data_IF_197666809376
#
_entry.id   IF_197666809376
#
_cell.length_a   1.000
_cell.length_b   1.000
_cell.length_c   1.000
_cell.angle_alpha   90.00
_cell.angle_beta   90.00
_cell.angle_gamma   90.00
#
_symmetry.space_group_name_H-M   'P 1'
#
loop_
_entity.id
_entity.type
_entity.pdbx_description
1 polymer ?
#
# COMPACT_ATOMS: atom_id res chain seq x y z
N UNK A 1 3.20 -1.97 3.94
CA UNK A 1 2.88 -0.58 4.61
C UNK A 1 3.82 0.35 3.96
N UNK A 2 3.67 1.36 3.71
CA UNK A 2 4.54 2.59 3.30
C UNK A 2 5.02 3.15 4.57
N UNK A 3 6.48 3.40 4.90
CA UNK A 3 6.91 3.30 6.00
C UNK A 3 7.13 4.90 6.20
N UNK A 4 6.88 5.81 7.38
CA UNK A 4 6.75 7.03 7.56
C UNK A 4 7.61 7.64 8.78
N UNK A 5 9.16 8.15 8.26
CA UNK A 5 10.16 8.38 9.51
C UNK A 5 9.58 9.40 10.63
N UNK A 6 9.16 8.70 11.69
CA UNK A 6 9.37 9.36 13.10
C UNK A 6 9.96 8.51 14.57
N UNK A 7 10.05 8.44 15.51
CA UNK A 7 9.89 7.91 16.51
C UNK A 7 8.35 7.70 17.14
N UNK A 8 7.70 6.79 15.69
CA UNK A 8 5.91 6.48 15.90
C UNK A 8 6.36 5.28 16.55
N UNK A 9 6.16 4.56 17.72
CA UNK A 9 5.40 3.99 18.56
C UNK A 9 4.47 3.14 17.31
N UNK A 10 4.89 1.69 16.66
CA UNK A 10 4.19 1.48 15.58
C UNK A 10 2.47 0.94 16.63
N UNK A 11 1.60 1.56 16.23
CA UNK A 11 0.19 0.67 17.00
C UNK A 11 0.78 -0.69 17.23
N UNK A 12 0.75 -1.18 16.14
CA UNK A 12 1.43 -2.95 15.78
C UNK A 12 2.45 -3.15 17.00
N UNK A 13 2.34 -3.74 18.20
CA UNK A 13 2.97 -4.02 18.78
C UNK A 13 1.85 -5.60 19.28
N UNK A 14 3.22 -6.23 20.28
CA UNK A 14 2.93 -7.92 20.36
C UNK A 14 1.32 -7.99 20.77
N UNK A 15 1.07 -7.49 21.95
CA UNK A 15 -0.45 -7.51 22.27
C UNK A 15 -1.72 -7.27 21.49
N UNK A 16 -1.78 -6.19 20.29
CA UNK A 16 -2.34 -5.80 19.24
C UNK A 16 -2.05 -6.63 18.29
N UNK A 17 -1.08 -7.75 17.94
CA UNK A 17 -0.75 -9.21 17.37
C UNK A 17 -2.04 -10.23 18.11
N UNK A 18 -1.87 -10.33 19.23
CA UNK A 18 -2.57 -10.90 19.96
C UNK A 18 -3.85 -10.74 20.03
N UNK A 19 -4.24 -9.71 20.19
CA UNK A 19 -5.55 -9.16 20.00
C UNK A 19 -6.30 -9.57 18.69
N UNK A 20 -5.82 -9.45 16.97
CA UNK A 20 -5.62 -9.54 16.02
C UNK A 20 -6.50 -11.40 16.00
N UNK A 21 -5.30 -12.25 16.73
CA UNK A 21 -6.10 -13.48 16.70
C UNK A 21 -7.29 -13.42 17.20
N UNK A 22 -8.03 -12.80 18.57
CA UNK A 22 -9.18 -13.05 19.06
C UNK A 22 -10.27 -12.28 18.45
N UNK A 23 -9.77 -11.15 17.82
CA UNK A 23 -10.83 -10.20 16.82
C UNK A 23 -10.92 -10.79 15.33
N UNK A 24 -9.95 -10.87 14.56
CA UNK A 24 -9.72 -11.31 13.34
C UNK A 24 -9.85 -12.96 13.31
N UNK A 25 -10.85 -12.91 12.26
CA UNK A 25 -10.46 -15.14 11.48
C UNK A 25 -9.30 -14.87 10.52
N UNK A 26 -7.95 -14.41 10.83
CA UNK A 26 -7.07 -14.54 9.75
C UNK A 26 -6.10 -15.60 10.55
N UNK A 27 -5.71 -17.11 10.47
CA UNK A 27 -4.69 -17.51 10.92
C UNK A 27 -3.63 -17.51 10.27
N UNK A 28 -3.16 -16.80 8.56
CA UNK A 28 -2.13 -16.60 8.41
C UNK A 28 -1.63 -15.12 8.63
N UNK A 29 -1.55 -14.09 9.75
CA UNK A 29 -0.91 -13.26 10.57
C UNK A 29 -0.66 -13.28 11.68
N UNK A 30 -1.00 -14.78 12.69
CA UNK A 30 -0.71 -15.79 13.71
C UNK A 30 0.51 -14.96 14.48
N UNK A 31 0.95 -14.56 15.31
CA UNK A 31 1.82 -15.08 15.73
C UNK A 31 2.54 -16.13 16.33
N UNK A 32 3.94 -16.81 15.92
CA UNK A 32 3.58 -18.27 16.07
C UNK A 32 4.72 -18.16 17.75
N UNK A 33 3.79 -18.38 18.73
CA UNK A 33 3.74 -19.12 19.66
C UNK A 33 5.74 -19.33 19.96
N UNK A 34 6.49 -20.32 18.99
CA UNK A 34 8.10 -20.53 19.54
C UNK A 34 8.87 -19.95 18.46
N UNK A 35 8.51 -18.49 17.99
CA UNK A 35 9.08 -17.22 17.75
C UNK A 35 8.14 -15.58 17.92
N UNK A 36 8.35 -15.81 19.19
CA UNK A 36 7.21 -14.77 19.43
C UNK A 36 7.84 -13.80 19.38
N UNK A 37 8.86 -12.91 18.65
CA UNK A 37 9.42 -11.86 18.32
C UNK A 37 9.25 -11.65 17.09
N UNK A 38 9.17 -12.56 16.12
CA UNK A 38 9.18 -12.71 14.75
C UNK A 38 7.43 -12.32 14.34
N UNK A 39 7.10 -10.76 14.12
CA UNK A 39 5.57 -10.56 13.25
C UNK A 39 5.35 -11.45 11.93
N UNK A 40 4.57 -11.93 11.28
CA UNK A 40 4.47 -12.99 10.29
C UNK A 40 4.04 -11.21 9.54
N UNK A 41 4.49 -11.09 8.13
CA UNK A 41 4.15 -10.08 7.23
C UNK A 41 3.16 -10.25 6.12
N UNK A 42 2.02 -9.05 6.53
CA UNK A 42 0.98 -9.36 5.96
C UNK A 42 1.16 -9.46 4.51
N UNK A 43 -0.07 -10.00 3.62
CA UNK A 43 0.21 -10.30 2.38
C UNK A 43 0.19 -8.71 1.53
N UNK A 44 -0.47 -7.63 2.11
CA UNK A 44 0.14 -6.68 1.34
C UNK A 44 1.74 -6.11 1.69
N UNK A 45 1.81 -6.73 1.93
CA UNK A 45 3.72 -6.12 2.25
C UNK A 45 4.55 -5.94 1.09
N UNK A 46 4.38 -4.40 0.63
CA UNK A 46 5.69 -5.03 -0.60
C UNK A 46 7.09 -4.90 -0.37
N UNK A 47 7.35 -5.62 -1.23
CA UNK A 47 9.03 -6.01 -1.41
C UNK A 47 9.83 -4.89 -1.93
N UNK A 48 10.98 -4.80 -1.31
CA UNK A 48 12.13 -3.24 -1.98
C UNK A 48 11.91 -2.58 -3.23
N UNK A 49 11.53 -4.15 -3.97
CA UNK A 49 11.65 -3.79 -5.30
C UNK A 49 10.41 -3.23 -6.34
N UNK A 50 9.23 -4.00 -5.13
CA UNK A 50 7.84 -3.31 -5.75
C UNK A 50 8.05 -1.61 -5.63
N UNK A 51 8.04 -1.25 -4.02
CA UNK A 51 8.24 -0.11 -3.69
C UNK A 51 8.84 0.65 -4.57
N UNK A 52 10.08 0.52 -5.21
CA UNK A 52 10.80 0.98 -6.21
C UNK A 52 10.10 1.22 -7.57
N UNK A 53 9.70 0.39 -8.06
CA UNK A 53 8.79 0.41 -8.90
C UNK A 53 7.65 1.47 -8.99
N UNK A 54 7.01 1.31 -8.03
CA UNK A 54 5.69 2.39 -7.38
C UNK A 54 6.30 3.88 -7.22
N UNK A 55 7.83 4.10 -6.39
CA UNK A 55 8.40 5.31 -6.88
C UNK A 55 8.88 5.84 -8.06
N UNK A 56 9.57 5.47 -8.67
CA UNK A 56 9.75 5.37 -10.09
C UNK A 56 8.75 5.68 -11.09
N UNK A 57 7.52 4.83 -11.06
CA UNK A 57 6.36 5.30 -11.07
C UNK A 57 5.59 6.52 -10.92
N UNK A 58 5.58 6.95 -10.06
CA UNK A 58 5.01 8.23 -9.25
C UNK A 58 6.11 9.30 -9.65
N UNK A 59 7.26 9.12 -9.59
CA UNK A 59 8.08 10.36 -10.07
C UNK A 59 7.77 10.59 -11.62
N UNK A 60 7.42 9.37 -12.74
CA UNK A 60 6.97 9.73 -14.04
C UNK A 60 6.06 10.05 -14.21
N UNK A 61 4.73 10.33 -13.07
CA UNK A 61 3.48 10.51 -13.57
C UNK A 61 3.16 11.79 -13.33
N UNK A 62 2.83 12.25 -14.51
CA UNK A 62 2.25 14.18 -14.68
C UNK A 62 0.96 13.77 -15.10
N UNK A 63 0.42 15.24 -14.48
CA UNK A 63 -1.25 15.20 -14.84
C UNK A 63 -1.46 16.14 -15.71
N UNK A 64 -2.14 15.96 -16.74
CA UNK A 64 -2.42 17.47 -18.02
C UNK A 64 -3.24 18.72 -17.64
N UNK A 65 -3.93 18.57 -16.75
CA UNK A 65 -4.73 19.40 -16.42
C UNK A 65 -4.73 20.06 -14.83
N UNK A 66 -4.05 20.17 -14.04
CA UNK A 66 -3.66 20.42 -13.06
C UNK A 66 -4.56 19.28 -11.66
N UNK A 67 -4.82 18.33 -12.38
CA UNK A 67 -5.59 17.69 -11.39
C UNK A 67 -4.91 16.84 -10.12
N UNK A 68 -3.18 17.11 -10.10
CA UNK A 68 -3.29 17.11 -8.71
C UNK A 68 -1.47 17.60 -8.84
N UNK A 69 -0.82 18.33 -7.79
CA UNK A 69 0.62 18.61 -7.94
C UNK A 69 1.47 17.54 -8.51
N UNK A 70 2.75 18.07 -8.99
CA UNK A 70 3.69 17.09 -9.44
C UNK A 70 3.99 16.06 -8.31
N UNK A 71 3.29 14.96 -8.26
CA UNK A 71 4.01 14.19 -6.84
C UNK A 71 5.32 13.97 -6.80
N UNK A 72 6.19 13.86 -8.44
CA UNK A 72 7.60 13.87 -8.23
C UNK A 72 8.26 14.52 -6.84
N UNK A 73 8.14 15.55 -6.81
CA UNK A 73 8.64 15.97 -5.46
C UNK A 73 8.46 15.53 -4.12
N UNK A 74 7.30 14.26 -3.60
CA UNK A 74 6.95 13.72 -2.70
C UNK A 74 7.49 12.28 -2.83
N UNK A 75 8.63 12.17 -3.62
CA UNK A 75 9.36 10.63 -3.62
C UNK A 75 10.57 10.80 -3.21
N UNK A 76 11.09 10.10 -2.32
CA UNK A 76 12.21 10.08 -1.49
C UNK A 76 12.25 8.63 -2.22
N UNK A 77 13.66 8.11 -3.35
CA UNK A 77 13.98 7.61 -3.98
C UNK A 77 15.26 7.05 -3.18
N UNK A 78 15.69 7.28 -1.80
CA UNK A 78 16.94 6.77 -1.15
C UNK A 78 16.00 5.43 -0.30
N UNK A 79 15.59 6.34 0.50
CA UNK A 79 14.19 5.63 1.33
C UNK A 79 13.17 4.89 0.72
N UNK A 80 12.79 5.22 -0.62
CA UNK A 80 11.64 4.66 -1.19
C UNK A 80 10.17 4.99 -0.52
N UNK A 81 10.30 6.22 -0.35
CA UNK A 81 8.57 6.57 1.05
C UNK A 81 8.35 7.62 0.26
N UNK A 82 7.07 7.75 0.50
CA UNK A 82 6.58 9.42 0.06
C UNK A 82 6.29 10.01 1.41
N UNK A 83 6.72 11.80 1.36
CA UNK A 83 6.48 12.83 2.36
C UNK A 83 5.99 13.70 1.73
N UNK A 84 5.51 15.02 2.29
CA UNK A 84 5.68 15.98 1.96
C UNK A 84 4.11 16.47 0.86
N UNK A 85 3.30 15.08 0.57
CA UNK A 85 1.92 15.57 0.08
C UNK A 85 0.98 16.70 0.66
N UNK A 86 0.80 17.26 -0.20
CA UNK A 86 -0.67 18.06 0.10
C UNK A 86 -2.37 16.96 0.21
N UNK A 87 -3.05 17.68 0.88
CA UNK A 87 -4.26 16.87 1.41
C UNK A 87 -5.01 16.74 -0.22
N UNK A 88 -5.07 17.08 -1.15
CA UNK A 88 -5.42 17.18 -2.29
C UNK A 88 -5.04 15.98 -2.86
N UNK A 89 -3.68 15.78 -3.08
CA UNK A 89 -2.60 14.76 -3.91
C UNK A 89 -2.37 13.68 -2.61
N UNK A 90 -3.00 13.90 -1.55
CA UNK A 90 -3.11 12.78 -0.73
C UNK A 90 -4.28 12.20 -1.36
N UNK A 91 -5.19 12.58 -1.11
CA UNK A 91 -6.74 12.35 -1.35
C UNK A 91 -6.86 11.46 -3.42
N UNK A 92 -6.01 11.98 -4.07
CA UNK A 92 -6.13 11.96 -5.39
C UNK A 92 -5.43 10.25 -5.42
N UNK A 93 -4.14 10.56 -4.74
CA UNK A 93 -3.28 9.15 -4.81
C UNK A 93 -4.07 7.67 -4.33
N UNK A 94 -4.77 8.28 -3.18
CA UNK A 94 -5.73 6.90 -2.00
C UNK A 94 -6.58 6.62 -3.46
N UNK A 95 -7.86 8.05 -3.81
CA UNK A 95 -8.30 7.04 -4.37
C UNK A 95 -8.26 6.63 -5.90
N UNK A 96 -7.07 7.67 -6.85
CA UNK A 96 -7.35 6.70 -8.11
C UNK A 96 -6.03 6.26 -8.21
N UNK A 97 -4.97 6.31 -7.26
CA UNK A 97 -3.38 5.76 -7.87
C UNK A 97 -3.45 4.51 -6.99
N UNK A 98 -3.55 4.35 -5.85
CA UNK A 98 -3.61 2.89 -5.38
C UNK A 98 -4.36 1.86 -5.71
N UNK A 99 -5.12 2.13 -6.88
CA UNK A 99 -5.82 0.56 -7.24
C UNK A 99 -4.84 0.86 -8.86
N UNK A 100 -4.33 1.55 -9.29
CA UNK A 100 -3.32 1.60 -10.75
C UNK A 100 -2.27 0.92 -10.30
N UNK A 101 -1.44 1.50 -8.91
CA UNK A 101 0.01 0.97 -8.80
C UNK A 101 -0.40 -0.28 -7.76
N UNK A 102 -1.09 -0.33 -7.33
CA UNK A 102 -0.77 -1.85 -6.42
C UNK A 102 -1.82 -2.93 -6.65
N UNK A 103 -2.67 -3.06 -8.06
CA UNK A 103 -3.55 -3.33 -8.73
C UNK A 103 -2.55 -4.59 -9.26
N UNK A 104 -1.60 -4.83 -9.73
CA UNK A 104 -0.92 -5.83 -10.41
C UNK A 104 0.05 -5.89 -9.68
N UNK A 105 0.33 -5.60 -8.40
CA UNK A 105 1.16 -5.91 -7.27
C UNK A 105 0.52 -6.87 -6.30
N UNK A 106 -0.20 -6.83 -6.39
CA UNK A 106 -0.95 -7.94 -4.95
C UNK A 106 -1.07 -9.30 -5.57
N UNK A 107 -1.63 -10.17 -4.68
CA UNK A 107 -2.47 -11.35 -5.32
C UNK A 107 -3.98 -11.13 -5.40
N UNK A 108 -4.46 -11.79 -6.39
CA UNK A 108 -5.66 -11.83 -6.98
C UNK A 108 -6.40 -12.04 -5.75
N UNK A 109 -6.64 -12.94 -4.46
CA UNK A 109 -7.20 -12.87 -3.11
C UNK A 109 -7.52 -11.36 -2.60
N UNK A 110 -6.85 -10.58 -3.12
CA UNK A 110 -6.35 -9.30 -2.68
C UNK A 110 -7.30 -8.40 -3.27
N UNK A 111 -7.51 -8.02 -4.77
CA UNK A 111 -7.84 -7.50 -5.27
C UNK A 111 -9.10 -7.33 -5.04
N UNK A 112 -9.64 -6.11 -5.21
CA UNK A 112 -11.25 -5.71 -4.82
C UNK A 112 -11.87 -5.88 -5.65
N UNK A 113 -12.50 -6.63 -6.15
CA UNK A 113 -13.08 -7.25 -7.62
C UNK A 113 -14.18 -6.01 -7.80
N UNK A 114 -13.06 -5.51 -8.94
CA UNK A 114 -14.16 -3.64 -9.62
C UNK A 114 -14.56 -4.85 -10.86
N UNK A 115 -16.50 -4.60 -10.16
CA UNK A 115 -17.20 -5.26 -10.98
C UNK A 115 -17.06 -4.56 -12.24
N UNK A 116 -16.50 -5.48 -13.21
CA UNK A 116 -16.62 -5.38 -14.38
C UNK A 116 -17.85 -5.01 -15.22
N UNK A 117 -17.58 -3.76 -16.22
CA UNK A 117 -18.55 -3.88 -17.23
C UNK A 117 -18.30 -5.00 -17.76
N UNK A 118 -18.81 -6.07 -18.01
CA UNK A 118 -19.15 -7.18 -19.10
C UNK A 118 -20.41 -6.38 -19.76
N UNK A 119 -19.76 -5.45 -20.45
CA UNK A 119 -20.95 -5.00 -21.28
C UNK A 119 -20.12 -5.03 -22.98
N UNK A 120 -20.16 -5.43 -24.15
CA UNK A 120 -19.93 -5.92 -25.42
C UNK A 120 -18.67 -6.12 -25.53
N UNK A 121 -18.61 -7.46 -25.57
CA UNK A 121 -17.62 -8.35 -26.73
C UNK A 121 -18.56 -9.39 -27.31
N UNK A 122 -19.65 -9.51 -28.23
CA UNK A 122 -20.27 -9.79 -29.07
C UNK A 122 -20.42 -8.81 -30.52
N UNK A 123 -19.59 -9.48 -31.23
CA UNK A 123 -19.58 -9.01 -32.71
C UNK A 123 -18.24 -10.22 -33.82
#
# INVERSE_FOLDING_TARGET
MIDIKGKIKTKDNLNAQKDLKIICNRPELEVDERRPNVMPKAVYTLTREQKRRICEWITRLKFPNAYASNLARCVDMKELRLHGMKIHDCYVFMQKLIPVAFGEMLPERIKVDRPGNKAQRKR
#
